data_IF_157336592330
#
_entry.id   IF_157336592330
#
_cell.length_a   1.000
_cell.length_b   1.000
_cell.length_c   1.000
_cell.angle_alpha   90.00
_cell.angle_beta   90.00
_cell.angle_gamma   90.00
#
_symmetry.space_group_name_H-M   'P 1'
#
loop_
_entity.id
_entity.type
_entity.pdbx_description
1 polymer ?
#
# COMPACT_ATOMS: atom_id res chain seq x y z
N UNK A 1 36.91 37.60 -11.92
CA UNK A 1 36.77 37.03 -10.69
C UNK A 1 36.08 37.07 -9.63
N UNK A 2 34.90 36.06 -9.55
CA UNK A 2 34.11 36.26 -8.93
C UNK A 2 34.07 35.34 -7.45
N UNK A 3 34.52 36.19 -5.96
CA UNK A 3 34.61 35.13 -4.89
C UNK A 3 33.62 34.12 -5.01
N UNK A 4 32.83 33.02 -5.15
CA UNK A 4 32.33 32.24 -4.64
C UNK A 4 32.39 32.02 -3.02
N UNK A 5 31.28 32.88 -2.37
CA UNK A 5 31.22 32.57 -0.74
C UNK A 5 31.10 30.95 -0.65
N UNK A 6 31.91 30.44 -0.21
CA UNK A 6 31.72 28.68 -0.16
C UNK A 6 31.16 27.91 1.24
N UNK A 7 30.29 28.94 2.39
CA UNK A 7 29.41 28.63 2.96
C UNK A 7 28.64 28.73 2.92
N UNK A 8 27.62 27.07 2.51
CA UNK A 8 25.96 27.09 2.63
C UNK A 8 25.65 27.56 3.52
N UNK A 9 24.25 28.60 3.13
CA UNK A 9 23.70 29.17 4.07
C UNK A 9 23.03 28.54 5.16
N UNK A 10 23.20 29.01 6.22
CA UNK A 10 22.53 28.36 8.00
C UNK A 10 21.19 28.10 7.73
N UNK A 11 20.95 27.31 7.65
CA UNK A 11 19.24 26.84 7.21
C UNK A 11 18.80 26.52 8.88
N UNK A 12 17.61 27.50 9.77
CA UNK A 12 17.15 27.11 10.69
C UNK A 12 15.79 26.18 10.60
N UNK A 13 15.39 25.45 10.87
CA UNK A 13 14.43 24.69 11.35
C UNK A 13 13.34 24.95 12.60
N UNK A 14 12.37 24.84 12.90
CA UNK A 14 11.32 24.75 14.46
C UNK A 14 11.65 23.36 14.72
N UNK A 15 12.33 22.67 15.75
CA UNK A 15 11.79 21.34 15.79
C UNK A 15 11.23 21.30 17.50
N UNK A 16 9.95 20.91 17.71
CA UNK A 16 8.96 21.23 18.93
C UNK A 16 9.27 22.42 19.31
N UNK A 17 9.02 23.79 18.78
CA UNK A 17 8.99 25.15 19.08
C UNK A 17 10.53 25.53 19.58
N UNK A 18 11.69 24.82 19.24
CA UNK A 18 12.78 24.87 19.60
C UNK A 18 13.08 25.36 17.88
N UNK A 19 14.35 26.67 18.02
CA UNK A 19 14.99 26.73 16.33
C UNK A 19 16.04 26.15 16.67
N UNK A 20 16.12 25.16 15.34
CA UNK A 20 17.85 23.87 15.31
C UNK A 20 18.34 24.43 14.14
N UNK A 21 19.63 24.18 14.13
CA UNK A 21 19.99 24.58 12.61
C UNK A 21 19.85 22.97 11.91
N UNK A 22 19.86 23.23 10.42
CA UNK A 22 19.18 21.90 10.12
C UNK A 22 20.37 20.92 9.57
N UNK A 23 21.42 21.14 10.27
CA UNK A 23 22.75 20.86 9.62
C UNK A 23 22.62 19.56 11.08
N UNK A 24 22.35 20.00 12.23
CA UNK A 24 22.08 19.14 13.32
C UNK A 24 21.35 18.38 13.45
N UNK A 25 19.72 18.17 12.79
CA UNK A 25 18.82 17.48 12.10
C UNK A 25 19.24 16.20 11.51
N UNK A 26 18.96 15.27 11.76
CA UNK A 26 19.17 13.71 10.75
C UNK A 26 18.77 13.65 9.46
N UNK A 27 18.63 13.81 8.95
CA UNK A 27 18.40 13.31 6.73
C UNK A 27 16.70 12.71 7.30
N UNK A 28 16.83 11.61 8.31
CA UNK A 28 15.49 11.39 8.56
C UNK A 28 14.22 11.88 9.11
N UNK A 29 14.77 13.45 9.54
CA UNK A 29 14.05 14.43 10.53
C UNK A 29 13.48 15.13 9.86
N UNK A 30 14.76 15.70 8.90
CA UNK A 30 14.52 16.44 7.79
C UNK A 30 13.14 16.29 6.30
N UNK A 31 13.62 14.99 6.34
CA UNK A 31 12.25 14.38 5.09
C UNK A 31 11.12 14.03 5.92
N UNK A 32 11.10 14.07 7.26
CA UNK A 32 9.86 13.50 8.11
C UNK A 32 8.97 14.68 8.03
N UNK A 33 9.67 16.03 8.33
CA UNK A 33 9.31 17.37 8.29
C UNK A 33 8.58 17.78 6.73
N UNK A 34 9.78 17.31 6.01
CA UNK A 34 8.93 17.69 4.58
C UNK A 34 8.24 16.86 3.98
N UNK A 35 8.13 15.95 4.69
CA UNK A 35 6.59 14.66 4.20
C UNK A 35 5.57 15.73 5.28
N UNK A 36 5.56 15.89 6.49
CA UNK A 36 4.55 16.32 6.75
C UNK A 36 4.00 17.77 6.81
N UNK A 37 5.18 18.87 5.94
CA UNK A 37 4.80 19.80 5.85
C UNK A 37 4.35 20.07 4.17
N UNK A 38 4.90 19.24 3.88
CA UNK A 38 4.22 18.95 1.86
C UNK A 38 2.65 18.40 1.78
N UNK A 39 2.41 17.57 3.00
CA UNK A 39 1.72 16.51 2.74
C UNK A 39 1.08 17.87 3.96
N UNK A 40 0.05 18.49 3.40
CA UNK A 40 -1.35 18.87 4.08
C UNK A 40 -1.88 17.70 4.82
N UNK A 41 -2.60 18.06 6.02
CA UNK A 41 -3.14 17.16 6.77
C UNK A 41 -3.98 16.36 5.82
N UNK A 42 -4.08 14.55 5.45
CA UNK A 42 -4.25 14.35 4.35
C UNK A 42 -6.02 14.38 4.41
N UNK A 43 -7.00 14.76 3.53
CA UNK A 43 -8.16 14.98 3.23
C UNK A 43 -8.79 13.35 3.93
N UNK A 44 -7.92 12.76 3.38
CA UNK A 44 -8.53 11.36 3.95
C UNK A 44 -8.74 10.93 5.61
N UNK A 45 -7.37 11.75 6.26
CA UNK A 45 -7.86 11.70 7.79
C UNK A 45 -8.89 12.18 8.16
N UNK A 46 -9.97 13.11 7.66
CA UNK A 46 -11.33 13.31 7.93
C UNK A 46 -12.32 12.36 7.63
N UNK A 47 -12.12 11.75 6.23
CA UNK A 47 -12.83 10.85 5.77
C UNK A 47 -13.08 9.29 6.41
N UNK A 48 -11.56 8.70 6.58
CA UNK A 48 -11.39 7.31 7.03
C UNK A 48 -11.94 7.49 8.55
N UNK A 49 -11.98 8.81 9.26
CA UNK A 49 -12.21 8.60 10.45
C UNK A 49 -13.64 8.50 10.65
N UNK A 50 -14.77 9.18 9.62
CA UNK A 50 -15.80 8.93 9.45
C UNK A 50 -16.41 7.18 9.29
N UNK A 51 -15.69 6.91 7.84
CA UNK A 51 -16.06 6.03 7.61
C UNK A 51 -15.80 4.53 8.51
N UNK A 52 -14.70 4.39 9.16
CA UNK A 52 -14.30 3.57 10.47
C UNK A 52 -13.93 4.25 11.73
N UNK A 53 -15.41 3.97 12.68
CA UNK A 53 -15.35 4.87 13.65
C UNK A 53 -14.01 4.14 14.35
N UNK A 54 -13.60 4.38 15.23
CA UNK A 54 -12.33 4.48 16.22
C UNK A 54 -10.94 3.90 15.53
N UNK A 55 -11.31 4.26 14.13
CA UNK A 55 -9.18 4.53 14.03
C UNK A 55 -8.55 4.97 14.15
N UNK A 56 -7.15 4.53 14.47
CA UNK A 56 -6.37 5.71 14.81
C UNK A 56 -5.52 6.27 13.69
N UNK A 57 -5.66 7.50 12.96
CA UNK A 57 -5.57 7.34 12.21
C UNK A 57 -3.76 7.44 11.42
N UNK A 58 -2.85 7.46 12.88
CA UNK A 58 -1.49 7.89 12.62
C UNK A 58 -0.99 6.17 12.16
N UNK A 59 -1.53 5.18 12.64
CA UNK A 59 -1.54 3.52 11.91
C UNK A 59 -1.24 2.94 10.53
N UNK A 60 -2.54 3.82 9.94
CA UNK A 60 -3.00 4.16 8.43
C UNK A 60 -1.56 4.84 7.61
N UNK A 61 -0.50 4.99 8.21
CA UNK A 61 0.83 6.01 7.58
C UNK A 61 1.86 4.80 7.78
N UNK A 62 1.54 4.38 9.42
CA UNK A 62 2.80 2.90 9.61
C UNK A 62 3.23 1.83 8.87
N UNK A 63 2.50 1.77 7.67
CA UNK A 63 2.60 1.25 6.51
C UNK A 63 2.85 1.21 5.30
N UNK A 64 3.10 3.25 5.31
CA UNK A 64 3.71 3.61 3.70
C UNK A 64 4.34 3.21 2.99
N UNK A 65 5.90 2.72 3.67
CA UNK A 65 6.60 1.27 2.94
C UNK A 65 6.77 0.47 3.30
N UNK A 66 6.66 -0.81 2.44
CA UNK A 66 6.43 -1.79 2.45
C UNK A 66 8.06 -2.55 1.20
N UNK A 67 8.45 -3.54 2.44
CA UNK A 67 9.70 -3.57 1.93
C UNK A 67 9.35 -4.45 1.17
N UNK A 68 10.69 -4.07 -0.25
CA UNK A 68 10.34 -4.63 -1.55
C UNK A 68 9.37 -4.54 -2.81
N UNK A 69 8.35 -3.43 -2.12
CA UNK A 69 6.93 -3.25 -2.66
C UNK A 69 7.87 -2.38 -4.26
N UNK A 70 7.15 -2.74 -5.02
CA UNK A 70 6.87 -1.87 -6.29
C UNK A 70 6.57 -0.60 -6.63
N UNK A 71 7.05 0.46 -6.77
CA UNK A 71 6.92 1.80 -6.80
C UNK A 71 5.35 2.05 -7.11
N UNK A 72 4.82 1.26 -8.22
CA UNK A 72 3.41 1.56 -8.39
C UNK A 72 2.35 1.40 -7.15
N UNK A 73 3.26 -0.02 -6.51
CA UNK A 73 2.12 -0.43 -5.59
C UNK A 73 2.00 0.84 -4.05
N UNK A 74 3.28 1.51 -4.07
CA UNK A 74 3.60 2.16 -3.33
C UNK A 74 2.66 3.45 -3.64
N UNK A 75 2.69 3.53 -3.85
CA UNK A 75 1.98 5.01 -5.02
C UNK A 75 0.78 5.06 -4.93
N UNK A 76 -0.03 3.58 -5.19
CA UNK A 76 -1.24 3.67 -5.41
C UNK A 76 -1.65 3.11 -3.72
N UNK A 77 -0.73 2.65 -2.94
CA UNK A 77 -1.22 2.95 -1.24
C UNK A 77 -1.04 4.29 -1.22
N UNK A 78 -0.22 4.59 -0.99
CA UNK A 78 -0.12 6.57 -0.88
C UNK A 78 -1.45 6.85 -1.20
N UNK A 79 -1.93 6.72 -2.31
CA UNK A 79 -3.13 7.47 -2.94
C UNK A 79 -4.39 7.16 -2.87
N UNK A 80 -4.40 5.48 -2.10
CA UNK A 80 -5.48 5.20 -1.26
C UNK A 80 -5.98 5.79 -0.19
N UNK A 81 -4.76 6.16 0.55
CA UNK A 81 -4.38 6.72 1.84
C UNK A 81 -4.69 8.21 1.81
N UNK A 82 -4.06 9.16 1.09
CA UNK A 82 -3.78 10.45 0.80
C UNK A 82 -5.44 11.04 0.34
N UNK A 83 -5.69 10.20 -0.72
CA UNK A 83 -6.74 11.07 -1.99
C UNK A 83 -7.85 10.04 -2.03
N UNK A 84 -8.81 9.84 -0.81
CA UNK A 84 -9.69 8.77 -1.09
C UNK A 84 -10.98 9.32 -1.69
N UNK A 85 -11.30 10.46 -1.50
CA UNK A 85 -11.91 11.63 -1.76
C UNK A 85 -11.77 12.13 -3.48
N UNK A 86 -11.01 12.08 -3.75
CA UNK A 86 -10.25 12.70 -5.17
C UNK A 86 -9.86 11.92 -6.15
N UNK A 87 -8.83 10.54 -5.52
CA UNK A 87 -8.25 9.53 -6.62
C UNK A 87 -9.25 9.15 -8.06
N UNK A 88 -10.09 9.61 -7.57
CA UNK A 88 -11.32 8.98 -9.21
C UNK A 88 -11.94 10.44 -9.03
N UNK A 89 -12.07 11.25 -8.68
CA UNK A 89 -12.80 12.72 -9.29
C UNK A 89 -12.03 13.02 -10.82
N UNK A 90 -11.86 11.75 -11.55
CA UNK A 90 -11.89 12.59 -12.73
C UNK A 90 -13.46 13.30 -13.10
N UNK A 91 -13.43 14.12 -13.38
CA UNK A 91 -14.32 14.71 -13.48
C UNK A 91 -15.55 14.89 -14.16
N UNK A 92 -15.72 13.27 -15.01
CA UNK A 92 -16.60 12.50 -15.50
C UNK A 92 -17.30 11.87 -15.32
N UNK A 93 -16.65 11.37 -14.81
CA UNK A 93 -17.59 9.88 -14.11
C UNK A 93 -18.66 10.59 -12.63
N UNK A 94 -18.41 11.31 -12.18
CA UNK A 94 -19.55 12.10 -10.82
C UNK A 94 -20.60 12.67 -11.48
N UNK A 95 -20.48 12.82 -12.82
CA UNK A 95 -21.96 13.16 -14.01
C UNK A 95 -22.82 11.77 -14.46
N UNK A 96 -22.22 10.74 -14.44
CA UNK A 96 -22.63 9.33 -15.36
C UNK A 96 -23.13 8.60 -14.85
N UNK A 97 -22.47 8.27 -13.69
CA UNK A 97 -22.73 7.17 -12.09
C UNK A 97 -22.06 7.47 -10.83
N UNK A 98 -23.04 7.58 -9.80
CA UNK A 98 -22.58 7.67 -8.60
C UNK A 98 -21.89 7.17 -7.87
N UNK A 99 -20.97 6.63 -8.53
CA UNK A 99 -20.14 5.04 -7.97
C UNK A 99 -18.89 6.12 -6.86
N UNK A 100 -19.16 5.74 -5.68
CA UNK A 100 -18.02 5.60 -4.10
C UNK A 100 -17.01 5.23 -4.45
N UNK A 101 -15.98 6.05 -4.00
CA UNK A 101 -14.43 5.08 -3.40
C UNK A 101 -14.85 3.71 -3.20
N UNK A 102 -16.03 3.28 -2.46
CA UNK A 102 -15.89 2.28 -1.66
C UNK A 102 -16.79 0.83 -2.67
N UNK A 103 -17.04 1.48 -3.75
CA UNK A 103 -17.84 0.92 -4.55
C UNK A 103 -16.82 0.42 -5.82
N UNK A 104 -15.77 1.30 -5.94
CA UNK A 104 -14.24 0.94 -6.61
C UNK A 104 -13.27 -0.43 -6.08
N UNK A 105 -13.44 -0.42 -4.95
CA UNK A 105 -13.10 -1.20 -3.95
C UNK A 105 -13.56 -2.52 -3.24
N UNK A 106 -15.02 -2.06 -3.30
CA UNK A 106 -15.60 -3.08 -2.26
C UNK A 106 -17.12 -3.38 -2.33
N UNK A 107 -17.92 -2.73 -2.98
CA UNK A 107 -19.00 -2.83 -3.87
C UNK A 107 -19.83 -3.27 -4.84
N UNK A 108 -18.16 -3.53 -6.09
CA UNK A 108 -18.17 -3.93 -7.31
C UNK A 108 -18.32 -5.64 -7.08
N UNK A 109 -19.88 -6.20 -7.77
CA UNK A 109 -20.22 -7.76 -7.82
C UNK A 109 -18.97 -8.77 -8.35
N UNK A 110 -18.23 -8.09 -9.44
CA UNK A 110 -16.76 -8.57 -10.10
C UNK A 110 -15.65 -9.09 -9.15
N UNK A 111 -15.62 -8.74 -8.05
CA UNK A 111 -14.51 -8.41 -7.01
C UNK A 111 -14.96 -9.71 -5.71
N UNK A 112 -16.08 -9.86 -6.12
CA UNK A 112 -16.80 -10.83 -4.80
C UNK A 112 -15.56 -12.32 -4.82
N UNK A 113 -15.57 -13.00 -5.94
CA UNK A 113 -14.62 -14.04 -6.04
C UNK A 113 -13.21 -13.84 -5.73
N UNK A 114 -12.99 -12.71 -6.20
CA UNK A 114 -11.27 -12.28 -5.79
C UNK A 114 -11.11 -12.16 -4.69
N UNK A 115 -12.26 -11.55 -3.51
CA UNK A 115 -12.21 -11.13 -2.47
C UNK A 115 -12.39 -12.76 -1.83
N UNK A 116 -13.09 -13.60 -2.09
CA UNK A 116 -12.85 -14.66 -1.51
C UNK A 116 -11.86 -15.27 -1.28
N UNK A 117 -11.09 -15.37 -2.74
CA UNK A 117 -10.26 -15.85 -2.99
C UNK A 117 -8.80 -15.42 -2.01
N UNK A 118 -8.86 -14.07 -2.01
CA UNK A 118 -7.36 -13.68 -1.02
C UNK A 118 -8.05 -13.82 0.35
N UNK A 119 -9.25 -13.45 0.80
CA UNK A 119 -9.32 -14.17 2.00
C UNK A 119 -9.61 -15.36 2.88
N UNK A 120 -9.85 -16.46 1.60
CA UNK A 120 -8.97 -17.98 2.09
C UNK A 120 -7.44 -18.00 1.78
N UNK A 121 -6.37 -16.98 0.90
CA UNK A 121 -5.01 -17.05 0.88
C UNK A 121 -4.69 -16.28 2.58
N UNK A 122 -5.10 -15.56 2.55
CA UNK A 122 -4.37 -14.95 4.15
C UNK A 122 -4.82 -15.71 5.00
N UNK A 123 -5.89 -17.06 5.13
CA UNK A 123 -6.27 -17.23 6.54
C UNK A 123 -5.73 -18.59 6.38
N UNK A 124 -5.14 -19.52 4.97
CA UNK A 124 -4.49 -20.39 5.34
C UNK A 124 -3.28 -20.46 5.43
N UNK A 125 -2.46 -19.10 5.18
CA UNK A 125 -0.65 -19.10 5.27
C UNK A 125 -0.62 -18.01 6.34
N UNK A 126 -1.31 -17.30 7.05
CA UNK A 126 -1.04 -16.55 7.90
C UNK A 126 -2.45 -16.26 9.53
N UNK A 127 -2.85 -17.28 9.18
CA UNK A 127 -4.24 -17.42 10.42
C UNK A 127 -4.79 -15.65 10.48
N UNK A 128 -4.92 -15.12 9.86
CA UNK A 128 -5.15 -14.31 9.80
C UNK A 128 -6.99 -14.30 10.08
N UNK A 129 -7.72 -13.52 11.39
CA UNK A 129 -8.82 -13.76 11.69
C UNK A 129 -9.50 -12.60 10.78
N UNK A 130 -10.90 -12.87 10.23
CA UNK A 130 -11.38 -11.95 9.70
C UNK A 130 -12.80 -11.73 10.11
N UNK A 131 -13.33 -11.40 11.48
CA UNK A 131 -14.52 -12.06 11.83
C UNK A 131 -15.22 -11.08 11.67
N UNK A 132 -15.45 -9.43 10.64
CA UNK A 132 -16.20 -8.81 10.42
C UNK A 132 -15.97 -8.50 8.93
N UNK A 133 -16.94 -7.66 8.15
CA UNK A 133 -17.18 -6.97 6.77
C UNK A 133 -16.00 -5.96 7.03
N UNK A 134 -16.61 -5.07 8.04
CA UNK A 134 -15.52 -3.61 8.21
C UNK A 134 -14.25 -4.13 8.71
N UNK A 135 -13.47 -5.35 9.18
CA UNK A 135 -12.61 -5.70 9.58
C UNK A 135 -11.87 -6.07 8.32
N UNK A 136 -12.03 -6.70 6.93
CA UNK A 136 -11.48 -6.78 6.08
C UNK A 136 -11.83 -5.59 4.97
N UNK A 137 -12.73 -4.54 5.20
CA UNK A 137 -12.42 -3.44 4.25
C UNK A 137 -11.30 -2.73 4.91
N UNK A 138 -11.04 -2.73 5.96
CA UNK A 138 -9.53 -1.63 7.18
C UNK A 138 -8.67 -2.63 6.45
N UNK A 139 -8.72 -4.07 6.53
CA UNK A 139 -7.37 -4.84 6.47
C UNK A 139 -7.24 -4.69 4.95
N UNK A 140 -7.94 -4.30 4.14
CA UNK A 140 -7.98 -4.41 2.17
C UNK A 140 -7.04 -3.44 2.12
N UNK A 141 -7.51 -1.96 2.86
CA UNK A 141 -7.41 -1.08 2.25
C UNK A 141 -5.75 -0.11 2.98
N UNK A 142 -6.01 -0.51 4.06
CA UNK A 142 -5.02 -0.19 4.58
C UNK A 142 -3.34 -1.27 5.32
N UNK A 143 -3.91 -2.08 5.20
CA UNK A 143 -3.06 -3.76 5.53
C UNK A 143 -3.07 -3.98 7.29
N UNK A 144 -2.42 -5.10 7.50
CA UNK A 144 -2.22 -5.07 9.21
C UNK A 144 -1.27 -4.04 9.92
N UNK A 145 -1.69 -3.60 10.76
CA UNK A 145 -1.02 -2.20 11.64
C UNK A 145 -0.28 -3.08 13.09
N UNK A 146 -0.99 -4.11 13.22
CA UNK A 146 0.06 -5.01 14.67
C UNK A 146 0.70 -6.09 14.26
N UNK A 147 2.13 -5.43 14.98
CA UNK A 147 3.32 -6.49 14.50
C UNK A 147 3.05 -7.63 15.35
N UNK A 148 2.71 -8.90 15.26
CA UNK A 148 3.21 -9.97 15.76
C UNK A 148 4.49 -10.49 15.41
N UNK A 149 5.14 -10.87 16.11
CA UNK A 149 6.43 -11.67 16.31
C UNK A 149 6.07 -13.20 15.47
N UNK A 150 5.69 -13.65 15.47
CA UNK A 150 4.96 -14.88 14.62
C UNK A 150 4.98 -15.24 13.30
N UNK A 151 4.29 -14.02 12.74
CA UNK A 151 3.27 -13.95 11.37
C UNK A 151 4.26 -12.60 10.46
N UNK A 152 4.81 -12.89 9.23
CA UNK A 152 5.61 -12.14 8.61
C UNK A 152 5.04 -10.83 7.49
N UNK A 153 4.25 -9.83 9.14
CA UNK A 153 3.22 -8.58 8.27
C UNK A 153 3.57 -8.04 7.19
N UNK A 154 5.04 -7.79 6.68
CA UNK A 154 5.81 -7.04 5.91
C UNK A 154 4.99 -7.97 4.43
N UNK A 155 4.97 -9.14 4.65
CA UNK A 155 4.78 -10.08 3.31
C UNK A 155 3.10 -10.10 3.17
N UNK A 156 2.54 -9.63 4.24
CA UNK A 156 0.94 -9.82 4.06
C UNK A 156 0.46 -8.49 3.60
N UNK A 157 1.39 -7.02 3.99
CA UNK A 157 1.21 -6.47 3.33
C UNK A 157 1.53 -5.65 1.65
N UNK A 158 2.63 -7.11 1.70
CA UNK A 158 3.09 -6.72 0.25
C UNK A 158 2.11 -7.33 -0.46
N UNK A 159 1.19 -8.51 -0.15
CA UNK A 159 0.33 -9.49 -0.85
C UNK A 159 -0.73 -8.54 -0.75
N UNK A 160 -1.03 -7.68 -0.06
CA UNK A 160 -2.42 -6.52 0.21
C UNK A 160 -1.81 -5.48 -1.12
N UNK A 161 -1.25 -5.20 -1.17
CA UNK A 161 -0.36 -3.93 -2.21
C UNK A 161 -0.24 -4.43 -3.04
N UNK A 162 -0.25 -5.35 -3.56
CA UNK A 162 -0.44 -6.21 -4.79
C UNK A 162 -1.88 -6.59 -5.49
N UNK A 163 -2.39 -6.96 -4.22
CA UNK A 163 -3.90 -6.95 -4.54
C UNK A 163 -4.99 -5.79 -5.23
N UNK A 164 -4.35 -4.66 -4.25
CA UNK A 164 -5.27 -3.53 -4.58
C UNK A 164 -4.85 -2.96 -5.74
N UNK A 165 -3.15 -2.79 -6.32
CA UNK A 165 -2.82 -2.93 -7.62
C UNK A 165 -3.21 -3.46 -8.90
N UNK A 166 -3.72 -4.93 -8.72
CA UNK A 166 -4.55 -5.75 -9.52
C UNK A 166 -5.97 -5.32 -10.08
N UNK A 167 -6.42 -4.93 -8.74
CA UNK A 167 -8.16 -4.20 -8.96
C UNK A 167 -8.19 -3.00 -10.12
N UNK A 168 -7.08 -1.81 -9.47
CA UNK A 168 -6.93 -0.92 -10.08
C UNK A 168 -6.37 -1.08 -11.49
N UNK A 169 -5.30 -1.81 -12.04
CA UNK A 169 -5.11 -2.29 -13.51
C UNK A 169 -6.50 -2.90 -13.92
N UNK A 170 -6.95 -3.54 -13.21
CA UNK A 170 -8.29 -4.46 -14.09
C UNK A 170 -9.41 -3.21 -14.13
N UNK A 171 -9.49 -2.37 -13.35
CA UNK A 171 -10.32 -0.86 -13.55
C UNK A 171 -10.02 -0.48 -14.87
N UNK A 172 -8.79 0.05 -14.65
CA UNK A 172 -7.90 0.90 -15.78
C UNK A 172 -8.38 0.26 -17.46
N UNK A 173 -7.81 -1.69 -17.63
CA UNK A 173 -8.05 -1.83 -18.67
C UNK A 173 -9.59 -2.26 -19.10
N UNK A 174 -10.84 -2.13 -17.86
CA UNK A 174 -12.13 -1.97 -18.30
C UNK A 174 -12.64 -0.62 -18.94
N UNK A 175 -11.68 0.62 -18.38
CA UNK A 175 -12.10 1.93 -18.76
C UNK A 175 -11.19 3.05 -19.65
N UNK A 176 -10.15 1.76 -19.92
CA UNK A 176 -9.40 2.57 -21.18
C UNK A 176 -9.62 1.88 -22.52
N UNK A 177 -9.16 0.30 -21.98
CA UNK A 177 -9.56 -0.40 -23.18
C UNK A 177 -10.44 -1.14 -23.59
N UNK A 178 -12.04 -1.11 -22.71
CA UNK A 178 -13.09 -1.84 -22.93
C UNK A 178 -12.66 -3.52 -22.68
N UNK A 179 -11.80 -3.91 -21.88
CA UNK A 179 -11.39 -4.99 -21.61
C UNK A 179 -11.79 -6.00 -20.30
N UNK A 180 -12.66 -7.15 -20.60
CA UNK A 180 -12.50 -7.34 -18.81
C UNK A 180 -10.93 -8.38 -18.60
N UNK A 181 -11.07 -7.94 -17.75
CA UNK A 181 -9.70 -8.80 -17.24
C UNK A 181 -10.20 -9.15 -16.11
N UNK A 182 -9.59 -11.12 -15.88
CA UNK A 182 -9.96 -11.71 -14.47
C UNK A 182 -8.44 -11.33 -13.73
N UNK A 183 -9.56 -10.25 -12.38
CA UNK A 183 -8.44 -9.71 -11.50
C UNK A 183 -7.60 -11.01 -11.06
N UNK A 184 -7.53 -12.41 -10.19
CA UNK A 184 -7.15 -13.40 -9.86
C UNK A 184 -6.02 -13.21 -10.55
N UNK A 185 -6.21 -13.34 -12.16
CA UNK A 185 -5.17 -14.14 -12.66
C UNK A 185 -3.72 -12.55 -13.01
N UNK A 186 -4.27 -11.57 -13.27
CA UNK A 186 -3.58 -10.15 -12.76
C UNK A 186 -3.18 -9.93 -11.80
N UNK A 187 -3.37 -10.55 -10.19
CA UNK A 187 -2.89 -10.71 -9.08
C UNK A 187 -1.96 -11.44 -9.06
N UNK A 188 -1.92 -12.45 -9.55
CA UNK A 188 -0.84 -13.95 -9.76
C UNK A 188 0.25 -13.35 -10.67
N UNK A 189 -0.11 -12.65 -11.76
CA UNK A 189 0.73 -12.72 -12.81
C UNK A 189 1.62 -11.24 -12.19
N UNK A 190 1.32 -10.37 -11.32
CA UNK A 190 1.97 -9.10 -10.69
C UNK A 190 3.27 -10.31 -9.62
N UNK A 191 2.45 -10.99 -8.68
CA UNK A 191 2.93 -11.11 -7.68
C UNK A 191 4.12 -11.69 -7.93
N UNK A 192 3.99 -13.06 -8.93
CA UNK A 192 4.94 -14.16 -9.63
C UNK A 192 6.29 -13.29 -10.40
N UNK A 193 6.06 -12.53 -10.89
CA UNK A 193 7.11 -11.48 -11.65
C UNK A 193 7.61 -10.47 -10.70
N UNK A 194 7.06 -9.54 -9.64
CA UNK A 194 8.00 -8.88 -8.78
C UNK A 194 8.72 -10.21 -7.72
N UNK A 195 8.23 -11.13 -7.11
CA UNK A 195 9.03 -11.88 -6.57
C UNK A 195 10.10 -12.41 -6.84
N UNK A 196 9.71 -13.09 -8.39
CA UNK A 196 10.87 -13.71 -9.29
C UNK A 196 12.15 -12.84 -9.27
N UNK A 197 11.61 -11.45 -9.84
CA UNK A 197 12.29 -10.34 -9.79
C UNK A 197 13.34 -10.11 -8.89
N UNK A 198 12.90 -9.99 -7.02
CA UNK A 198 13.04 -9.66 -5.97
C UNK A 198 14.22 -11.18 -5.44
N UNK A 199 13.61 -12.26 -5.94
CA UNK A 199 14.34 -13.33 -5.24
C UNK A 199 15.58 -13.66 -6.19
N UNK A 200 15.62 -13.17 -7.56
CA UNK A 200 16.88 -13.03 -8.11
C UNK A 200 17.68 -12.04 -7.94
N UNK A 201 17.31 -10.90 -7.49
CA UNK A 201 18.17 -9.48 -6.72
C UNK A 201 17.89 -8.83 -5.75
N UNK A 202 17.74 -9.80 -4.61
CA UNK A 202 17.20 -9.60 -3.18
C UNK A 202 17.49 -10.88 -2.60
N UNK A 203 16.65 -10.48 -1.21
CA UNK A 203 16.99 -11.66 -0.71
C UNK A 203 15.66 -12.76 -0.23
N UNK A 204 15.99 -14.03 -1.09
CA UNK A 204 14.61 -14.94 -0.70
C UNK A 204 14.36 -15.09 0.49
N UNK A 205 14.60 -15.19 1.41
CA UNK A 205 14.33 -15.56 2.79
C UNK A 205 13.15 -14.55 3.36
N UNK A 206 12.84 -13.25 2.89
CA UNK A 206 11.50 -12.72 3.05
C UNK A 206 10.96 -13.27 2.60
N UNK A 207 10.38 -13.92 1.50
CA UNK A 207 9.15 -14.56 0.82
C UNK A 207 9.12 -15.93 1.09
N UNK A 208 10.09 -16.54 1.44
CA UNK A 208 9.99 -18.21 2.05
C UNK A 208 9.89 -18.31 3.47
N UNK A 209 10.24 -17.61 4.36
CA UNK A 209 9.97 -17.72 5.33
C UNK A 209 8.61 -17.37 6.38
N UNK A 210 8.28 -18.68 7.02
CA UNK A 210 7.29 -18.22 7.96
C UNK A 210 5.91 -18.27 7.54
N UNK A 211 5.33 -18.67 5.80
CA UNK A 211 4.27 -18.78 5.35
C UNK A 211 4.24 -19.96 4.46
N UNK A 212 3.22 -20.40 3.93
CA UNK A 212 3.16 -21.35 3.24
C UNK A 212 2.47 -21.28 1.54
N UNK A 213 2.56 -20.06 0.81
CA UNK A 213 2.30 -19.15 -0.09
C UNK A 213 3.51 -19.36 -1.43
N UNK A 214 4.56 -18.90 -0.53
CA UNK A 214 5.89 -19.15 -1.64
C UNK A 214 6.79 -19.96 -0.86
N UNK A 215 7.37 -20.60 -1.51
CA UNK A 215 8.43 -21.71 -0.87
C UNK A 215 9.50 -22.02 -2.26
N UNK A 216 10.78 -22.25 -1.35
CA UNK A 216 11.37 -22.75 -2.85
C UNK A 216 11.16 -24.40 -3.04
N UNK A 217 11.47 -24.62 -3.79
CA UNK A 217 11.50 -26.02 -4.53
C UNK A 217 12.40 -26.70 -4.17
N UNK A 218 12.56 -28.28 -4.94
CA UNK A 218 13.52 -28.98 -4.68
C UNK A 218 14.56 -28.50 -6.05
N UNK A 219 14.25 -27.94 -7.13
CA UNK A 219 15.51 -27.17 -7.77
C UNK A 219 16.09 -26.02 -7.92
N UNK A 220 15.51 -25.46 -6.32
CA UNK A 220 15.86 -24.05 -5.95
C UNK A 220 15.09 -22.64 -7.14
N UNK A 221 13.55 -23.24 -7.66
CA UNK A 221 12.83 -22.63 -8.15
C UNK A 221 11.38 -21.84 -7.30
N UNK A 222 11.25 -20.89 -7.00
CA UNK A 222 10.32 -20.19 -6.67
C UNK A 222 8.85 -20.30 -6.82
N UNK A 223 8.22 -21.51 -5.88
CA UNK A 223 7.29 -21.76 -6.05
C UNK A 223 6.01 -20.90 -5.33
N UNK A 224 4.40 -21.01 -6.10
CA UNK A 224 3.52 -20.33 -5.14
C UNK A 224 2.50 -21.53 -5.09
N UNK A 225 2.07 -21.66 -4.37
CA UNK A 225 0.77 -22.28 -3.67
C UNK A 225 -0.59 -21.47 -3.35
N UNK A 226 -1.07 -21.10 -4.24
CA UNK A 226 -2.34 -20.51 -4.94
C UNK A 226 -3.59 -20.63 -4.42
#
# INVERSE_FOLDING_TARGET
>A
MVKRKECMPEIYVLDNEKKCNMVSLSVKKVYGRLIVIVIKEPAAERVWRRVFENMDVKKIWSNGNIKYNRIECENNDFLIKHKCDRIYTNVVLNKINNESFLHYFFDCNDLVDFFGFLKKLLKENWCVQLDLEEGWRKLFLFGVFEKSKTVNFCLINFVLSHARLAVVYRRNYVHFEGRKVNVKCLFKSLMKRDVEFICKHGSKEFFVSGNKLIYEGERREIVFNW
#
